data_IF_361564130754
#
_entry.id   IF_361564130754
#
_cell.length_a   1.000
_cell.length_b   1.000
_cell.length_c   1.000
_cell.angle_alpha   90.00
_cell.angle_beta   90.00
_cell.angle_gamma   90.00
#
_symmetry.space_group_name_H-M   'P 1'
#
loop_
_entity.id
_entity.type
_entity.pdbx_description
1 polymer ?
#
# COMPACT_ATOMS: atom_id res chain seq x y z
N UNK A 1 33.05 16.98 28.26
CA UNK A 1 32.09 16.41 28.58
C UNK A 1 31.92 17.02 30.03
N UNK A 2 30.49 17.51 30.45
CA UNK A 2 30.37 17.43 32.20
C UNK A 2 30.26 15.84 32.52
N UNK A 3 30.55 16.09 33.43
CA UNK A 3 30.59 14.50 33.89
C UNK A 3 31.15 13.12 33.72
N UNK A 4 32.04 13.39 32.86
CA UNK A 4 33.60 11.93 32.39
C UNK A 4 34.56 12.74 32.98
N UNK A 5 35.20 11.79 33.60
CA UNK A 5 36.19 12.07 34.31
C UNK A 5 37.66 12.02 33.47
N UNK A 6 38.69 12.66 32.76
CA UNK A 6 39.88 12.99 31.97
C UNK A 6 40.52 11.37 32.33
N UNK A 7 40.50 10.70 33.12
CA UNK A 7 40.94 9.30 33.95
C UNK A 7 39.96 8.21 32.99
N UNK A 8 38.76 8.26 33.03
CA UNK A 8 37.45 7.56 31.70
C UNK A 8 37.67 7.35 31.01
N UNK A 9 38.50 8.52 29.92
CA UNK A 9 38.65 8.52 27.91
C UNK A 9 39.89 8.05 28.23
N UNK A 10 39.77 7.02 27.23
CA UNK A 10 41.22 6.65 26.33
C UNK A 10 41.06 6.86 24.97
N UNK A 11 42.19 7.12 24.04
CA UNK A 11 42.52 7.18 22.39
C UNK A 11 41.70 5.39 22.44
N UNK A 12 40.54 6.41 20.82
CA UNK A 12 39.49 5.13 20.70
C UNK A 12 38.06 5.04 21.47
N UNK A 13 37.75 6.22 22.04
CA UNK A 13 36.56 6.31 21.97
C UNK A 13 36.13 7.32 21.70
N UNK A 14 34.84 7.07 21.33
CA UNK A 14 33.85 8.03 20.04
C UNK A 14 32.85 8.76 20.83
N UNK A 15 32.78 10.20 20.90
CA UNK A 15 31.62 10.67 20.85
C UNK A 15 30.51 10.64 20.54
N UNK A 16 29.13 10.01 20.56
CA UNK A 16 28.17 9.80 19.63
C UNK A 16 26.81 9.86 20.24
N UNK A 17 26.34 10.07 19.39
CA UNK A 17 24.26 10.15 20.32
C UNK A 17 24.10 8.89 20.87
N UNK A 18 23.46 9.12 21.92
CA UNK A 18 23.21 7.60 22.68
C UNK A 18 22.52 6.73 21.91
N UNK A 19 22.32 5.81 22.25
CA UNK A 19 21.58 4.87 21.29
C UNK A 19 22.38 4.46 19.79
N UNK A 20 22.83 5.09 19.19
CA UNK A 20 23.36 5.35 17.69
C UNK A 20 24.33 4.28 17.45
N UNK A 21 25.52 4.26 17.95
CA UNK A 21 26.43 2.83 18.06
C UNK A 21 25.96 2.00 19.26
N UNK A 22 26.63 0.58 18.46
CA UNK A 22 26.47 -0.30 19.55
C UNK A 22 28.01 -1.61 19.76
N UNK A 23 28.87 -1.11 20.76
CA UNK A 23 30.57 -1.63 21.01
C UNK A 23 29.75 -3.04 20.49
N UNK A 24 30.67 -3.44 19.64
CA UNK A 24 30.91 -4.98 18.92
C UNK A 24 32.54 -5.59 19.25
N UNK A 25 32.46 -6.71 19.37
CA UNK A 25 33.78 -7.52 19.56
C UNK A 25 33.72 -8.24 17.84
N UNK A 26 33.11 -8.10 17.29
CA UNK A 26 33.01 -9.17 15.74
C UNK A 26 32.54 -7.57 14.81
N UNK A 27 32.76 -7.97 13.87
CA UNK A 27 33.11 -7.73 12.23
C UNK A 27 32.91 -8.79 11.29
N UNK A 28 32.36 -7.93 10.22
CA UNK A 28 32.47 -8.96 9.07
C UNK A 28 33.07 -7.58 7.87
N UNK A 29 33.89 -7.64 7.51
CA UNK A 29 34.67 -7.13 6.24
C UNK A 29 35.57 -7.67 5.20
N UNK A 30 35.43 -6.58 4.13
CA UNK A 30 36.68 -6.94 3.22
C UNK A 30 37.96 -6.47 3.45
N UNK A 31 39.41 -7.72 3.48
CA UNK A 31 40.58 -7.48 3.64
C UNK A 31 41.43 -7.28 2.79
N UNK A 32 42.02 -6.75 2.52
CA UNK A 32 43.39 -6.55 1.43
C UNK A 32 44.62 -6.47 1.67
N UNK A 33 45.08 -7.74 1.35
CA UNK A 33 46.71 -7.90 2.08
C UNK A 33 47.60 -6.97 0.91
N UNK A 34 48.51 -6.21 1.28
CA UNK A 34 49.44 -5.53 0.35
C UNK A 34 50.53 -6.60 0.03
N UNK A 35 50.69 -5.88 -1.37
CA UNK A 35 51.97 -6.72 -2.22
C UNK A 35 52.95 -6.98 -1.14
N UNK A 36 53.42 -5.76 -0.81
CA UNK A 36 54.49 -5.91 0.29
C UNK A 36 54.55 -6.44 1.49
N UNK A 37 53.57 -7.60 1.87
CA UNK A 37 52.94 -7.79 3.41
C UNK A 37 54.39 -9.57 3.06
N UNK A 38 54.80 -9.56 4.13
CA UNK A 38 56.33 -10.53 4.17
C UNK A 38 55.70 -11.63 4.56
N UNK A 39 54.46 -12.02 4.69
CA UNK A 39 54.16 -13.87 4.59
C UNK A 39 52.47 -13.41 3.90
N UNK A 40 51.94 -14.14 3.82
CA UNK A 40 50.40 -14.62 3.77
C UNK A 40 49.63 -14.51 5.17
N UNK A 41 48.43 -14.10 5.22
CA UNK A 41 47.77 -13.90 6.66
C UNK A 41 46.89 -15.31 6.00
N UNK A 42 47.48 -15.96 7.67
CA UNK A 42 46.32 -17.56 7.82
C UNK A 42 45.32 -16.91 8.21
N UNK A 43 44.49 -18.23 8.02
CA UNK A 43 43.27 -18.06 9.07
C UNK A 43 43.55 -18.34 10.62
N UNK A 44 42.46 -17.78 11.45
CA UNK A 44 43.46 -17.68 12.59
C UNK A 44 44.62 -16.69 13.14
N UNK A 45 44.74 -15.57 12.26
CA UNK A 45 45.78 -15.11 12.56
C UNK A 45 45.73 -14.01 13.50
N UNK A 46 46.71 -13.62 14.18
CA UNK A 46 45.76 -12.27 14.90
C UNK A 46 47.17 -11.40 15.26
N UNK A 47 46.43 -10.24 14.46
CA UNK A 47 46.35 -8.90 14.23
C UNK A 47 46.41 -8.01 14.56
N UNK A 48 47.25 -6.53 15.00
CA UNK A 48 47.08 -5.30 15.63
C UNK A 48 46.07 -4.85 14.52
N UNK A 49 44.66 -4.44 14.64
CA UNK A 49 43.56 -3.88 13.85
C UNK A 49 43.62 -2.35 14.81
N UNK A 50 43.54 -1.67 13.46
CA UNK A 50 43.47 0.09 13.78
C UNK A 50 42.33 0.31 12.73
N UNK A 51 41.37 1.43 13.47
CA UNK A 51 40.47 2.11 12.46
C UNK A 51 40.08 3.16 13.60
N UNK A 52 39.40 4.51 13.07
CA UNK A 52 39.97 5.72 13.32
C UNK A 52 41.15 6.17 14.11
N UNK A 53 40.66 6.17 15.56
CA UNK A 53 41.56 6.26 16.83
C UNK A 53 42.24 4.91 17.56
N UNK A 54 41.28 3.85 17.26
CA UNK A 54 41.34 3.00 18.08
C UNK A 54 42.11 1.91 17.73
N UNK A 55 42.51 0.87 18.62
CA UNK A 55 43.53 -0.17 18.41
C UNK A 55 42.92 -1.40 18.98
N UNK A 56 43.34 -2.12 18.29
CA UNK A 56 42.24 -3.75 19.47
C UNK A 56 43.67 -4.94 18.56
N UNK A 57 43.79 -5.81 19.52
CA UNK A 57 43.87 -7.34 18.52
C UNK A 57 42.48 -8.02 18.12
N UNK A 58 42.78 -8.72 16.59
CA UNK A 58 42.20 -8.83 16.09
C UNK A 58 42.33 -10.26 15.35
N UNK A 59 41.71 -11.68 16.10
CA UNK A 59 41.86 -12.72 15.26
C UNK A 59 40.85 -12.70 13.69
N UNK A 60 41.86 -13.16 12.48
CA UNK A 60 41.22 -12.78 11.47
C UNK A 60 40.43 -14.14 11.01
N UNK A 61 39.08 -14.35 10.76
CA UNK A 61 38.25 -15.57 10.17
C UNK A 61 38.37 -15.76 8.58
N UNK A 62 38.87 -16.18 7.71
CA UNK A 62 38.95 -15.84 6.24
C UNK A 62 37.81 -16.83 6.16
N UNK A 63 36.87 -16.30 5.54
CA UNK A 63 35.56 -17.03 4.91
C UNK A 63 35.85 -17.51 3.16
N UNK A 64 36.65 -16.94 2.39
CA UNK A 64 36.28 -17.59 1.20
C UNK A 64 37.26 -18.90 0.80
N UNK A 65 38.84 -18.25 1.69
CA UNK A 65 40.35 -19.15 1.28
C UNK A 65 40.81 -19.94 2.84
N UNK A 66 41.87 -20.58 2.67
CA UNK A 66 42.02 -21.27 3.93
C UNK A 66 43.61 -19.83 3.98
N UNK A 67 43.99 -18.87 3.45
CA UNK A 67 45.04 -18.13 3.62
C UNK A 67 45.00 -16.89 2.51
N UNK A 68 45.45 -15.47 3.04
CA UNK A 68 45.15 -14.40 1.69
C UNK A 68 46.69 -14.50 1.57
N UNK A 69 47.81 -14.55 0.42
CA UNK A 69 48.47 -14.14 -0.03
C UNK A 69 48.82 -12.47 0.03
N UNK A 70 49.92 -12.69 -0.40
CA UNK A 70 50.17 -10.64 -0.54
C UNK A 70 49.83 -10.55 -2.43
N UNK A 71 49.17 -9.32 -1.40
CA UNK A 71 48.69 -8.79 -3.06
C UNK A 71 46.86 -9.55 -3.38
N UNK A 72 46.63 -10.69 -2.55
CA UNK A 72 45.28 -10.77 -2.62
C UNK A 72 44.60 -9.91 -1.56
N UNK A 73 42.80 -10.42 -1.94
CA UNK A 73 42.22 -9.76 -1.15
C UNK A 73 41.05 -11.12 -0.63
N UNK A 74 39.99 -10.58 0.25
CA UNK A 74 39.03 -11.54 0.54
C UNK A 74 37.63 -11.30 2.15
N UNK A 75 36.67 -12.04 1.86
CA UNK A 75 35.98 -11.43 3.04
C UNK A 75 36.59 -12.16 4.10
N UNK A 76 36.42 -11.49 5.30
CA UNK A 76 37.03 -12.05 6.57
C UNK A 76 35.87 -11.23 7.65
N UNK A 77 36.07 -12.31 8.97
CA UNK A 77 35.67 -11.99 10.30
C UNK A 77 36.65 -11.64 11.18
N UNK A 78 36.41 -10.34 11.69
CA UNK A 78 37.61 -10.36 12.59
C UNK A 78 36.75 -9.86 14.34
N UNK A 79 37.50 -10.95 14.92
CA UNK A 79 36.88 -11.16 16.31
C UNK A 79 38.17 -10.46 17.61
N UNK A 80 37.99 -9.32 17.95
CA UNK A 80 38.12 -8.41 19.17
C UNK A 80 38.53 -8.84 20.27
N UNK A 81 39.87 -8.77 20.74
CA UNK A 81 40.12 -8.72 22.28
C UNK A 81 38.89 -7.53 23.12
N UNK A 82 39.19 -6.79 22.67
CA UNK A 82 37.76 -5.83 23.26
C UNK A 82 36.65 -5.31 22.29
N UNK A 83 35.40 -4.55 23.19
CA UNK A 83 34.39 -3.91 21.83
C UNK A 83 35.32 -2.67 21.27
N UNK A 84 34.93 -3.04 20.28
CA UNK A 84 35.07 -1.41 19.04
C UNK A 84 33.90 -0.63 18.86
N UNK A 85 34.01 0.59 18.43
CA UNK A 85 33.23 1.03 17.44
C UNK A 85 33.33 1.53 16.11
N UNK A 86 32.12 1.06 15.41
CA UNK A 86 32.60 0.90 13.93
C UNK A 86 31.28 0.98 13.11
N UNK A 87 31.31 1.21 12.08
CA UNK A 87 30.04 1.30 11.13
C UNK A 87 30.32 0.54 9.56
N UNK A 88 29.33 0.12 8.39
CA UNK A 88 29.60 -0.08 7.11
C UNK A 88 30.38 1.26 6.94
N UNK A 89 31.42 0.71 5.38
CA UNK A 89 31.98 1.90 5.24
C UNK A 89 33.32 2.10 6.02
N UNK A 90 33.36 1.89 7.08
CA UNK A 90 34.38 2.36 7.96
C UNK A 90 35.64 2.05 7.23
N UNK A 91 36.49 2.45 7.16
CA UNK A 91 38.45 1.99 6.45
C UNK A 91 38.99 1.52 7.20
N UNK A 92 39.69 0.62 7.58
CA UNK A 92 40.53 0.27 8.50
C UNK A 92 42.33 -0.17 8.13
N UNK A 93 43.35 -0.61 8.83
CA UNK A 93 44.20 -0.93 8.58
C UNK A 93 44.90 -1.48 9.73
N UNK A 94 45.77 -3.29 8.99
CA UNK A 94 46.00 -4.66 9.87
C UNK A 94 47.99 -4.01 10.06
N UNK A 95 48.17 -4.56 10.59
CA UNK A 95 49.82 -4.67 11.15
C UNK A 95 49.85 -6.19 11.89
N UNK A 96 51.32 -6.53 11.74
CA UNK A 96 51.75 -7.54 12.58
C UNK A 96 52.11 -7.31 14.19
N UNK A 97 52.59 -7.91 15.06
CA UNK A 97 53.18 -7.39 15.85
C UNK A 97 54.60 -7.66 16.00
N UNK A 98 54.89 -8.63 15.09
CA UNK A 98 56.70 -8.13 15.56
C UNK A 98 57.02 -9.43 14.07
N UNK A 99 57.88 -8.33 13.15
CA UNK A 99 57.94 -6.91 13.28
C UNK A 99 57.04 -6.05 13.04
N UNK A 100 56.82 -4.46 13.51
CA UNK A 100 55.54 -4.06 14.07
C UNK A 100 55.28 -3.29 12.80
N UNK A 101 54.70 -4.07 11.09
CA UNK A 101 54.42 -4.10 10.09
C UNK A 101 53.13 -3.60 9.54
N UNK A 102 52.65 -2.96 8.94
CA UNK A 102 51.56 -2.87 7.94
C UNK A 102 51.30 -3.78 6.89
N UNK A 103 50.29 -4.87 7.06
CA UNK A 103 50.19 -6.03 6.12
C UNK A 103 49.15 -5.97 5.15
N UNK A 104 48.07 -5.28 5.44
CA UNK A 104 47.01 -4.75 4.84
C UNK A 104 45.78 -3.72 5.44
N UNK A 105 44.83 -3.89 5.24
CA UNK A 105 44.01 -3.07 5.44
C UNK A 105 42.42 -3.36 4.60
N UNK A 106 41.30 -2.59 4.65
CA UNK A 106 40.10 -2.81 3.97
C UNK A 106 38.95 -1.86 4.81
N UNK A 107 37.81 -2.29 4.58
CA UNK A 107 36.69 -1.70 4.91
C UNK A 107 35.62 -2.73 5.37
N UNK A 108 35.27 -1.87 6.55
CA UNK A 108 34.39 -2.80 7.25
C UNK A 108 32.69 -2.67 6.49
N UNK A 109 32.06 -4.14 6.47
CA UNK A 109 30.95 -4.58 5.79
C UNK A 109 29.48 -4.28 6.98
N UNK A 110 29.91 -4.96 7.95
CA UNK A 110 28.71 -4.67 8.70
C UNK A 110 29.05 -5.49 10.01
N UNK A 111 28.97 -4.54 11.02
CA UNK A 111 28.88 -5.20 12.72
C UNK A 111 27.97 -7.04 13.15
N UNK A 112 29.05 -7.76 12.93
CA UNK A 112 27.97 -8.84 13.37
C UNK A 112 27.75 -9.24 14.62
N UNK A 113 27.17 -10.74 14.83
CA UNK A 113 26.48 -10.93 16.07
C UNK A 113 27.00 -12.29 16.01
N UNK A 114 27.44 -13.10 15.44
CA UNK A 114 27.87 -14.36 15.07
C UNK A 114 28.81 -14.94 14.16
N UNK A 115 29.68 -16.02 14.56
CA UNK A 115 30.84 -16.57 13.69
C UNK A 115 29.68 -17.32 12.50
N UNK A 116 30.62 -16.62 11.49
CA UNK A 116 30.04 -17.01 10.07
C UNK A 116 30.81 -17.98 9.72
N UNK A 117 29.92 -19.13 9.04
CA UNK A 117 30.42 -20.39 8.72
C UNK A 117 31.15 -20.26 7.01
N UNK A 118 32.45 -21.23 7.75
CA UNK A 118 33.11 -20.31 6.16
C UNK A 118 33.24 -21.48 4.90
N UNK A 119 33.51 -21.07 3.34
CA UNK A 119 33.18 -21.41 2.40
C UNK A 119 31.84 -21.76 2.05
N UNK A 120 30.66 -21.16 2.86
CA UNK A 120 29.53 -20.94 2.17
C UNK A 120 28.92 -20.03 1.83
N UNK A 121 28.63 -20.51 0.66
CA UNK A 121 28.03 -19.80 -0.93
C UNK A 121 26.96 -18.47 -0.46
N UNK A 122 26.05 -18.90 0.49
CA UNK A 122 25.01 -17.66 0.69
C UNK A 122 25.40 -16.65 1.57
N UNK A 123 26.50 -16.97 2.97
CA UNK A 123 27.40 -16.48 3.67
C UNK A 123 27.99 -15.33 2.75
N UNK A 124 28.77 -16.12 1.42
CA UNK A 124 29.36 -15.22 0.73
C UNK A 124 28.85 -13.90 -0.45
N UNK A 125 27.99 -14.28 -0.58
CA UNK A 125 26.79 -13.83 -1.34
C UNK A 125 26.53 -12.81 -0.81
N UNK A 126 26.17 -13.24 0.56
CA UNK A 126 24.71 -12.14 1.19
C UNK A 126 25.89 -11.04 1.68
N UNK A 127 27.09 -11.27 2.24
CA UNK A 127 28.32 -10.10 2.39
C UNK A 127 28.84 -9.24 0.98
N UNK A 128 29.09 -9.90 -0.12
CA UNK A 128 29.48 -8.78 -1.28
C UNK A 128 28.15 -7.94 -1.87
N UNK A 129 26.92 -9.04 -1.43
CA UNK A 129 25.65 -7.42 -1.94
C UNK A 129 25.65 -6.88 -0.62
N UNK A 130 26.10 -6.70 0.57
CA UNK A 130 26.19 -5.59 1.56
C UNK A 130 27.65 -5.00 1.00
N UNK A 131 28.55 -5.14 0.94
CA UNK A 131 30.01 -4.91 0.29
C UNK A 131 30.08 -3.97 -0.65
N UNK A 132 28.96 -4.47 -2.39
CA UNK A 132 28.58 -3.75 -3.15
C UNK A 132 27.88 -2.85 -3.01
N UNK A 133 27.02 -2.72 -1.86
CA UNK A 133 25.53 -1.98 -1.69
C UNK A 133 26.10 -0.50 -1.19
N UNK A 134 25.87 0.39 -2.25
CA UNK A 134 25.34 1.86 -2.11
C UNK A 134 24.18 1.86 -1.36
N UNK A 135 24.41 3.38 -0.73
CA UNK A 135 23.09 3.79 0.50
C UNK A 135 21.46 3.04 -0.78
N UNK A 136 22.09 3.56 -1.28
CA UNK A 136 20.54 3.56 -2.70
C UNK A 136 20.31 1.86 -2.70
N UNK A 137 21.20 0.96 -3.10
CA UNK A 137 20.88 -0.62 -3.15
C UNK A 137 19.90 -1.12 -1.60
N UNK A 138 21.33 -0.51 -0.51
CA UNK A 138 20.88 -1.31 0.55
C UNK A 138 19.62 -0.51 1.16
N UNK A 139 18.60 0.51 0.60
CA UNK A 139 17.30 1.38 0.73
C UNK A 139 16.38 0.01 0.11
N UNK A 140 16.80 0.15 -1.39
CA UNK A 140 15.99 -0.29 -2.30
C UNK A 140 15.34 -2.51 -1.89
N UNK A 141 16.72 -2.46 -1.57
CA UNK A 141 16.64 -4.40 -1.25
C UNK A 141 16.22 -4.27 0.37
N UNK A 142 16.05 -3.36 1.06
CA UNK A 142 15.12 -3.39 1.94
C UNK A 142 13.52 -3.12 1.83
N UNK A 143 13.07 -1.87 0.89
CA UNK A 143 11.61 -1.87 0.20
C UNK A 143 11.02 -2.83 -0.43
N UNK A 144 11.99 -4.11 -1.74
CA UNK A 144 11.93 -4.84 -1.75
C UNK A 144 10.90 -6.21 -1.23
N UNK A 145 11.31 -6.09 0.20
CA UNK A 145 10.58 -7.51 1.28
C UNK A 145 9.48 -6.81 1.76
N UNK A 146 9.17 -5.41 1.41
CA UNK A 146 7.71 -4.94 1.95
C UNK A 146 6.82 -5.04 0.82
N UNK A 147 5.71 -6.31 0.50
CA UNK A 147 4.46 -6.23 -0.80
C UNK A 147 3.63 -5.94 -0.73
N UNK A 148 2.84 -5.87 0.63
CA UNK A 148 1.95 -5.46 1.06
C UNK A 148 1.12 -4.41 1.39
N UNK A 149 2.49 -3.48 2.09
CA UNK A 149 2.48 -2.23 2.52
C UNK A 149 3.24 -1.00 2.56
N UNK A 150 3.15 -0.08 2.61
CA UNK A 150 3.94 1.05 2.65
C UNK A 150 4.90 0.90 3.97
N UNK A 151 6.24 1.50 3.95
CA UNK A 151 7.07 1.58 5.33
C UNK A 151 7.65 3.21 5.65
N UNK A 152 7.79 3.12 7.11
CA UNK A 152 8.33 4.40 7.39
C UNK A 152 10.34 4.13 6.97
N UNK A 153 10.05 5.42 6.85
CA UNK A 153 12.11 5.98 7.17
C UNK A 153 12.69 5.26 8.27
N UNK A 154 11.92 5.69 9.60
CA UNK A 154 12.59 4.74 10.67
C UNK A 154 12.61 3.59 10.55
N UNK A 155 11.17 2.70 10.27
CA UNK A 155 11.47 1.12 9.76
C UNK A 155 13.12 0.72 9.29
N UNK A 156 13.39 1.56 8.00
CA UNK A 156 13.90 1.38 7.36
C UNK A 156 15.36 1.66 7.58
N UNK A 157 15.33 2.81 8.48
CA UNK A 157 16.98 3.17 9.36
C UNK A 157 17.14 2.67 10.07
N UNK A 158 16.29 1.94 11.17
CA UNK A 158 16.46 0.71 11.82
C UNK A 158 16.73 -0.61 11.19
N UNK A 159 15.93 -0.92 10.54
CA UNK A 159 16.85 -2.26 9.33
C UNK A 159 18.20 -2.57 8.90
N UNK A 160 18.20 -1.27 8.21
CA UNK A 160 19.58 -0.69 7.92
C UNK A 160 20.67 0.10 8.61
N UNK A 161 20.34 0.49 9.62
CA UNK A 161 21.22 0.71 10.98
C UNK A 161 22.24 2.14 10.26
N UNK A 162 21.12 3.25 9.82
CA UNK A 162 21.69 4.11 8.74
C UNK A 162 20.51 5.32 9.69
N UNK A 163 21.35 6.74 9.78
CA UNK A 163 20.81 7.59 10.46
C UNK A 163 19.23 8.02 9.45
N UNK A 164 18.12 8.20 10.18
CA UNK A 164 16.72 8.17 8.98
C UNK A 164 16.85 9.84 8.22
N UNK A 165 17.81 10.53 8.55
CA UNK A 165 17.99 11.59 7.77
C UNK A 165 19.02 11.48 6.02
N UNK A 166 19.91 10.22 6.75
CA UNK A 166 20.68 10.07 5.40
C UNK A 166 19.53 9.40 4.53
N UNK A 167 18.73 7.97 4.86
CA UNK A 167 17.63 7.65 4.22
C UNK A 167 16.58 8.56 4.03
N UNK A 168 16.58 9.29 4.12
CA UNK A 168 15.21 10.04 3.62
C UNK A 168 15.82 11.20 2.74
N UNK A 169 17.16 11.22 2.36
CA UNK A 169 17.92 11.97 1.31
C UNK A 169 17.97 11.06 0.47
N UNK A 170 18.52 9.77 0.74
CA UNK A 170 18.53 8.62 -0.22
C UNK A 170 17.44 8.32 -0.94
N UNK A 171 15.92 8.49 -0.33
CA UNK A 171 14.74 8.19 -0.88
C UNK A 171 14.89 9.12 -1.87
N UNK A 172 14.91 10.21 -1.76
CA UNK A 172 14.51 11.37 -2.19
C UNK A 172 15.44 11.93 -3.71
N UNK A 173 16.96 10.90 -3.61
CA UNK A 173 17.72 10.67 -4.44
C UNK A 173 17.15 9.60 -5.37
N UNK A 174 16.61 8.78 -5.16
CA UNK A 174 16.08 7.36 -5.65
C UNK A 174 14.61 7.66 -6.96
N UNK A 175 14.35 8.68 -6.52
CA UNK A 175 13.22 9.65 -7.67
C UNK A 175 12.16 8.57 -7.43
N UNK A 176 12.15 7.70 -9.29
CA UNK A 176 11.04 7.23 -9.20
C UNK A 176 10.84 5.70 -9.44
N UNK A 177 11.96 5.23 -8.89
CA UNK A 177 12.39 3.74 -7.80
C UNK A 177 11.06 3.88 -6.91
N UNK A 178 10.78 4.96 -6.07
CA UNK A 178 10.07 5.13 -4.52
C UNK A 178 9.10 5.87 -4.79
N UNK A 179 7.68 5.42 -4.41
CA UNK A 179 6.57 6.23 -4.48
C UNK A 179 6.34 6.70 -2.90
N UNK A 180 5.60 7.73 -2.74
CA UNK A 180 5.51 8.29 -1.09
C UNK A 180 3.71 8.94 -1.27
N UNK A 181 3.46 7.92 -0.34
CA UNK A 181 1.79 7.35 0.08
C UNK A 181 1.54 7.53 1.57
N UNK A 182 1.14 8.67 1.98
CA UNK A 182 1.36 9.04 3.45
C UNK A 182 2.00 9.28 4.60
N UNK A 183 3.38 9.73 3.69
CA UNK A 183 4.61 9.85 4.49
C UNK A 183 4.83 8.57 4.48
N UNK A 184 4.75 7.76 3.59
CA UNK A 184 5.37 5.83 4.38
C UNK A 184 6.07 5.96 2.26
N UNK A 185 6.88 5.16 2.18
CA UNK A 185 7.52 4.73 1.48
C UNK A 185 7.24 3.24 0.74
N UNK A 186 7.10 3.42 -0.76
CA UNK A 186 7.07 1.94 -1.10
C UNK A 186 7.69 1.97 -2.60
N UNK A 187 8.20 0.76 -2.82
CA UNK A 187 8.65 0.18 -4.29
C UNK A 187 7.82 0.39 -5.28
N UNK A 188 8.04 1.04 -6.44
CA UNK A 188 7.24 1.52 -7.47
C UNK A 188 7.53 -0.08 -8.26
N UNK A 189 8.33 -0.88 -8.20
CA UNK A 189 7.81 -2.23 -9.44
C UNK A 189 6.83 -2.89 -8.32
N UNK A 190 6.69 -2.89 -6.84
CA UNK A 190 5.77 -3.83 -6.20
C UNK A 190 4.14 -2.97 -5.85
N UNK A 191 4.26 -1.31 -6.50
CA UNK A 191 3.29 -0.73 -7.14
C UNK A 191 2.39 -1.03 -8.70
N UNK A 192 3.27 -1.08 -9.54
CA UNK A 192 3.15 -1.95 -10.66
C UNK A 192 2.33 -3.20 -10.78
N UNK A 193 3.31 -4.36 -10.30
CA UNK A 193 2.48 -5.83 -9.77
C UNK A 193 1.28 -5.25 -9.29
N UNK A 194 0.48 -4.42 -8.06
CA UNK A 194 -0.66 -4.28 -7.80
C UNK A 194 -1.40 -3.76 -9.03
N UNK A 195 -1.19 -2.87 -9.22
CA UNK A 195 -1.70 -2.36 -10.47
C UNK A 195 -2.44 -3.20 -11.51
N UNK A 196 -0.72 -4.23 -12.21
CA UNK A 196 -1.58 -5.29 -12.69
C UNK A 196 -2.63 -6.03 -12.14
N UNK A 197 -2.15 -6.74 -11.10
CA UNK A 197 -3.51 -7.17 -10.63
C UNK A 197 -4.79 -6.69 -10.27
N UNK A 198 -4.99 -5.32 -10.16
CA UNK A 198 -6.16 -4.40 -10.31
C UNK A 198 -6.82 -4.03 -11.46
N UNK A 199 -6.09 -3.96 -12.42
CA UNK A 199 -6.17 -4.02 -14.13
C UNK A 199 -7.09 -5.43 -14.01
N UNK A 200 -6.18 -6.94 -13.87
CA UNK A 200 -6.91 -7.77 -14.59
C UNK A 200 -8.18 -8.50 -13.81
N UNK A 201 -8.51 -7.72 -12.44
CA UNK A 201 -9.56 -7.88 -11.79
C UNK A 201 -10.44 -6.93 -12.22
N UNK A 202 -10.27 -6.27 -12.88
CA UNK A 202 -11.59 -5.11 -13.39
C UNK A 202 -11.84 -5.58 -14.67
N UNK A 203 -11.26 -6.18 -15.49
CA UNK A 203 -11.12 -6.38 -16.95
C UNK A 203 -11.76 -8.22 -16.94
N UNK A 204 -11.52 -9.10 -15.84
CA UNK A 204 -12.35 -10.22 -15.47
C UNK A 204 -13.60 -9.78 -15.29
N UNK A 205 -14.03 -8.84 -14.46
CA UNK A 205 -15.51 -8.43 -13.74
C UNK A 205 -16.43 -8.02 -14.93
N UNK A 206 -15.56 -7.10 -16.03
CA UNK A 206 -16.39 -6.87 -16.92
C UNK A 206 -16.84 -8.04 -18.02
N UNK A 207 -15.94 -8.90 -18.08
CA UNK A 207 -15.99 -10.50 -19.11
C UNK A 207 -16.87 -11.11 -18.30
N UNK A 208 -16.91 -11.43 -17.13
CA UNK A 208 -18.14 -11.76 -16.53
C UNK A 208 -19.23 -11.30 -16.25
N UNK A 209 -19.52 -9.72 -16.10
CA UNK A 209 -20.22 -9.07 -16.23
C UNK A 209 -20.57 -8.17 -17.11
N UNK A 210 -20.78 -8.89 -18.54
CA UNK A 210 -20.70 -7.61 -19.63
C UNK A 210 -22.28 -6.31 -19.52
N UNK A 211 -23.22 -6.62 -18.73
CA UNK A 211 -24.28 -5.81 -18.75
C UNK A 211 -24.32 -4.78 -17.48
N UNK A 212 -23.12 -5.21 -16.31
CA UNK A 212 -22.96 -4.51 -15.41
C UNK A 212 -21.87 -2.96 -15.60
N UNK A 213 -21.88 -1.70 -15.44
CA UNK A 213 -21.11 -0.09 -15.30
C UNK A 213 -20.02 -0.54 -15.04
N UNK A 214 -19.65 -1.20 -14.24
CA UNK A 214 -18.27 -1.20 -13.50
C UNK A 214 -18.19 -2.20 -12.15
N UNK A 215 -17.12 -2.27 -11.67
CA UNK A 215 -17.06 -3.17 -9.91
C UNK A 215 -16.88 -2.31 -8.86
N UNK A 216 -17.90 -2.19 -7.76
CA UNK A 216 -18.01 -1.65 -6.83
C UNK A 216 -16.71 -1.35 -5.89
N UNK A 217 -16.03 -0.27 -5.73
CA UNK A 217 -15.36 0.56 -5.29
C UNK A 217 -14.80 -0.47 -3.70
N UNK A 218 -15.79 -0.72 -3.00
CA UNK A 218 -15.97 -1.20 -1.55
C UNK A 218 -15.49 -3.14 -2.07
N UNK A 219 -16.34 -3.53 -3.01
CA UNK A 219 -16.28 -4.72 -3.71
C UNK A 219 -14.91 -5.33 -4.36
N UNK A 220 -14.25 -4.42 -5.13
CA UNK A 220 -12.69 -4.00 -5.70
C UNK A 220 -11.73 -4.11 -4.16
N UNK A 221 -11.80 -3.09 -3.36
CA UNK A 221 -10.87 -3.25 -1.97
C UNK A 221 -11.18 -4.20 -1.61
N UNK A 222 -12.60 -5.15 -1.17
CA UNK A 222 -12.21 -6.27 -0.48
C UNK A 222 -11.62 -7.53 -1.00
N UNK A 223 -11.21 -7.17 -2.28
CA UNK A 223 -10.02 -8.84 -2.72
C UNK A 223 -9.21 -8.14 -2.89
N UNK A 224 -8.72 -7.27 -2.33
CA UNK A 224 -7.20 -6.88 -2.17
C UNK A 224 -6.62 -6.50 -0.48
N UNK A 225 -7.77 -7.42 0.14
CA UNK A 225 -7.97 -7.22 2.25
C UNK A 225 -6.05 -7.35 2.81
N UNK A 226 -5.78 -8.25 2.29
CA UNK A 226 -4.44 -8.21 2.51
C UNK A 226 -3.66 -7.22 2.74
N UNK A 227 -3.52 -6.44 1.70
CA UNK A 227 -3.17 -4.80 0.99
C UNK A 227 -3.71 -4.21 2.21
N UNK A 228 -2.48 -2.93 2.55
CA UNK A 228 -2.72 -1.67 3.00
C UNK A 228 -4.05 -1.11 2.26
N UNK A 229 -4.72 -0.36 2.88
CA UNK A 229 -6.00 0.42 2.68
C UNK A 229 -5.60 1.39 1.81
N UNK A 230 -4.33 2.56 2.23
CA UNK A 230 -4.06 3.70 2.10
C UNK A 230 -3.02 3.67 0.60
N UNK A 231 -2.26 2.12 0.42
CA UNK A 231 -1.64 1.76 -0.67
C UNK A 231 -3.19 1.08 -1.97
N UNK A 232 -3.87 0.43 -1.59
CA UNK A 232 -4.42 0.00 -2.73
C UNK A 232 -5.57 1.61 -2.93
N UNK A 233 -5.95 2.17 -2.09
CA UNK A 233 -6.92 3.69 -2.75
C UNK A 233 -5.73 4.15 -3.15
N UNK A 234 -4.47 4.81 -2.95
CA UNK A 234 -3.41 5.28 -4.09
C UNK A 234 -3.51 4.59 -5.59
N UNK A 235 -3.05 3.40 -5.36
CA UNK A 235 -3.14 2.71 -6.70
C UNK A 235 -4.33 2.78 -8.07
N UNK A 236 -5.85 2.36 -6.75
CA UNK A 236 -6.52 2.97 -7.39
C UNK A 236 -6.96 4.22 -8.31
N UNK A 237 -6.52 5.34 -7.73
CA UNK A 237 -6.42 6.29 -8.05
C UNK A 237 -5.53 7.09 -9.21
N UNK A 238 -4.30 6.37 -9.15
CA UNK A 238 -3.13 6.83 -10.00
C UNK A 238 -3.57 5.65 -11.45
N UNK A 239 -4.44 4.58 -11.64
CA UNK A 239 -4.87 3.92 -12.40
C UNK A 239 -6.14 4.81 -13.23
N UNK A 240 -6.81 6.17 -12.25
CA UNK A 240 -7.52 6.73 -12.99
C UNK A 240 -7.35 8.03 -13.55
N UNK A 241 -5.94 8.52 -12.70
CA UNK A 241 -5.37 9.80 -12.99
C UNK A 241 -4.61 9.56 -14.86
N UNK A 242 -3.83 8.50 -14.61
CA UNK A 242 -3.44 7.86 -16.16
C UNK A 242 -4.71 7.50 -17.02
N UNK A 243 -5.71 7.49 -16.81
CA UNK A 243 -6.61 7.35 -17.87
C UNK A 243 -6.90 5.54 -18.34
N UNK A 244 -6.40 5.00 -17.47
CA UNK A 244 -6.49 3.57 -17.35
C UNK A 244 -7.99 2.96 -16.61
N UNK A 245 -8.34 3.29 -15.87
CA UNK A 245 -9.76 3.54 -15.46
C UNK A 245 -10.72 5.01 -15.37
N UNK A 246 -11.57 4.42 -15.54
CA UNK A 246 -13.01 5.69 -15.52
C UNK A 246 -13.67 5.37 -13.86
N UNK A 247 -14.14 6.35 -13.40
CA UNK A 247 -14.64 6.02 -12.18
C UNK A 247 -16.26 7.15 -12.17
N UNK A 248 -17.44 6.28 -11.92
CA UNK A 248 -18.79 6.78 -12.16
C UNK A 248 -19.77 6.08 -10.81
N UNK A 249 -19.38 7.05 -10.01
CA UNK A 249 -20.27 7.26 -8.80
C UNK A 249 -19.41 6.18 -7.79
N UNK A 250 -19.53 5.32 -7.23
CA UNK A 250 -18.99 4.06 -6.63
C UNK A 250 -18.53 3.03 -7.73
N UNK A 251 -18.83 3.09 -8.81
CA UNK A 251 -17.96 1.88 -9.44
C UNK A 251 -16.84 2.41 -9.83
N UNK A 252 -15.88 1.55 -10.55
CA UNK A 252 -14.94 1.57 -11.43
C UNK A 252 -14.97 0.53 -12.47
N UNK A 253 -14.31 1.30 -13.77
CA UNK A 253 -14.07 0.36 -15.21
C UNK A 253 -13.25 0.72 -15.90
N UNK A 254 -12.45 -0.13 -16.87
CA UNK A 254 -11.67 -0.05 -17.51
C UNK A 254 -12.11 1.05 -18.56
N UNK A 255 -10.82 1.96 -19.05
CA UNK A 255 -10.99 3.19 -19.76
C UNK A 255 -11.88 2.95 -21.15
N UNK A 256 -11.64 1.84 -21.73
CA UNK A 256 -11.89 1.45 -23.29
C UNK A 256 -13.20 0.52 -23.03
N UNK A 257 -14.24 0.21 -21.69
CA UNK A 257 -15.06 -0.32 -21.54
C UNK A 257 -16.16 0.62 -21.72
N UNK A 258 -16.92 0.10 -23.31
CA UNK A 258 -18.13 0.39 -23.38
C UNK A 258 -18.91 -0.30 -23.23
N UNK A 259 -19.95 -0.36 -22.83
CA UNK A 259 -21.30 -0.72 -22.90
C UNK A 259 -21.70 -1.46 -23.78
N UNK A 260 -21.24 -2.33 -24.69
CA UNK A 260 -21.73 -2.75 -25.39
C UNK A 260 -23.72 -3.15 -25.62
N UNK A 261 -24.44 -2.11 -25.20
CA UNK A 261 -25.71 -2.98 -25.02
C UNK A 261 -26.39 -3.30 -26.43
N UNK A 262 -26.79 -4.84 -26.71
CA UNK A 262 -26.64 -5.04 -27.85
C UNK A 262 -28.34 -4.24 -28.50
N UNK A 263 -28.57 -3.57 -29.60
CA UNK A 263 -30.00 -2.73 -30.21
C UNK A 263 -31.20 -3.80 -29.33
N UNK A 264 -31.11 -4.76 -29.08
CA UNK A 264 -32.71 -5.62 -29.32
C UNK A 264 -32.79 -5.48 -26.83
N UNK A 265 -31.33 -5.17 -26.84
CA UNK A 265 -31.42 -4.58 -25.06
C UNK A 265 -31.84 -3.39 -25.08
N UNK A 266 -31.62 -2.40 -25.32
CA UNK A 266 -31.86 -1.15 -25.79
C UNK A 266 -33.07 -1.01 -25.99
N UNK A 267 -34.02 -1.84 -27.11
CA UNK A 267 -35.03 -1.97 -27.44
C UNK A 267 -35.98 -2.66 -26.50
N UNK A 268 -35.90 -3.52 -25.74
CA UNK A 268 -36.31 -3.91 -25.13
C UNK A 268 -36.22 -3.12 -23.53
N UNK A 269 -35.03 -2.30 -22.94
CA UNK A 269 -34.91 -1.66 -22.06
C UNK A 269 -36.14 -0.33 -22.36
N UNK A 270 -35.66 0.11 -23.83
CA UNK A 270 -37.58 1.09 -23.66
C UNK A 270 -38.46 0.75 -23.58
N UNK A 271 -38.76 -0.51 -23.65
CA UNK A 271 -40.41 -1.11 -23.48
C UNK A 271 -40.65 -1.73 -22.05
N UNK A 272 -39.76 -1.63 -21.17
CA UNK A 272 -39.67 -1.78 -19.78
C UNK A 272 -39.59 -0.58 -19.53
N UNK A 273 -39.16 0.26 -19.60
CA UNK A 273 -38.86 2.02 -18.99
C UNK A 273 -40.53 2.62 -18.88
N UNK A 274 -41.01 2.20 -20.24
CA UNK A 274 -42.31 2.30 -20.69
C UNK A 274 -43.45 1.94 -20.18
N UNK A 275 -43.86 0.75 -19.28
CA UNK A 275 -44.15 -0.07 -18.62
C UNK A 275 -44.68 0.88 -17.68
N UNK A 276 -43.24 1.58 -16.75
CA UNK A 276 -42.93 1.69 -15.30
C UNK A 276 -43.25 3.31 -15.73
N UNK A 277 -43.68 3.80 -17.07
CA UNK A 277 -43.84 5.28 -17.08
C UNK A 277 -44.81 5.86 -17.21
N UNK A 278 -45.90 4.89 -17.48
CA UNK A 278 -47.48 4.94 -17.82
C UNK A 278 -48.24 4.80 -16.94
N UNK A 279 -47.46 4.25 -15.52
CA UNK A 279 -48.36 3.56 -14.31
C UNK A 279 -47.59 4.29 -13.60
N UNK A 280 -46.81 5.64 -13.34
CA UNK A 280 -45.98 5.47 -12.70
C UNK A 280 -46.02 5.73 -10.86
N UNK A 281 -47.29 5.52 -10.10
CA UNK A 281 -47.75 5.16 -9.37
C UNK A 281 -48.05 3.86 -8.50
N UNK A 282 -48.41 3.02 -9.58
CA UNK A 282 -48.91 1.79 -9.32
C UNK A 282 -47.93 0.72 -10.70
N UNK A 283 -46.73 0.69 -10.32
CA UNK A 283 -45.21 -0.32 -11.17
C UNK A 283 -46.22 -1.63 -11.71
N UNK A 284 -45.75 -1.69 -12.24
CA UNK A 284 -46.40 -3.61 -12.71
C UNK A 284 -45.02 -4.41 -11.60
N UNK A 285 -45.48 -5.33 -11.65
CA UNK A 285 -44.51 -6.56 -10.47
C UNK A 285 -43.44 -7.05 -11.74
N UNK A 286 -42.49 -7.35 -11.49
CA UNK A 286 -41.26 -8.29 -12.02
C UNK A 286 -41.72 -9.05 -12.57
N UNK A 287 -42.74 -10.70 -11.73
CA UNK A 287 -43.32 -11.33 -12.59
C UNK A 287 -44.31 -10.87 -13.70
N UNK A 288 -44.74 -9.50 -13.60
CA UNK A 288 -45.54 -9.42 -14.91
C UNK A 288 -45.11 -9.55 -15.94
N UNK A 289 -43.84 -8.55 -16.14
CA UNK A 289 -42.86 -8.31 -16.49
C UNK A 289 -42.32 -9.49 -17.57
N UNK A 290 -41.75 -10.16 -16.56
CA UNK A 290 -40.88 -11.97 -17.15
C UNK A 290 -42.32 -12.34 -17.87
N UNK A 291 -43.04 -12.66 -17.43
CA UNK A 291 -44.49 -13.28 -17.93
C UNK A 291 -44.45 -12.57 -19.54
N UNK A 292 -44.17 -11.44 -19.62
CA UNK A 292 -45.02 -10.74 -21.11
C UNK A 292 -43.61 -10.49 -21.95
N UNK A 293 -42.40 -10.26 -21.25
CA UNK A 293 -41.29 -9.80 -22.21
C UNK A 293 -40.09 -11.40 -22.04
N UNK A 294 -40.04 -12.54 -21.34
CA UNK A 294 -39.14 -13.44 -20.68
C UNK A 294 -38.12 -13.18 -19.60
N UNK A 295 -37.39 -14.15 -19.32
CA UNK A 295 -36.83 -13.93 -18.44
C UNK A 295 -35.03 -13.06 -18.67
N UNK A 296 -35.26 -12.27 -19.69
CA UNK A 296 -34.41 -11.59 -19.98
C UNK A 296 -34.52 -10.23 -19.56
N UNK A 297 -35.85 -9.87 -18.72
CA UNK A 297 -36.40 -8.85 -18.18
C UNK A 297 -35.30 -8.42 -16.79
N UNK A 298 -34.98 -9.27 -15.74
CA UNK A 298 -33.93 -8.81 -14.75
C UNK A 298 -33.21 -8.65 -14.88
N UNK A 299 -31.90 -8.96 -15.90
CA UNK A 299 -30.78 -7.95 -16.11
C UNK A 299 -30.57 -6.41 -16.93
N UNK A 300 -32.74 -6.28 -17.96
CA UNK A 300 -32.34 -5.10 -18.53
C UNK A 300 -32.94 -4.37 -16.86
N UNK A 301 -33.95 -4.49 -15.94
CA UNK A 301 -34.17 -3.75 -14.93
C UNK A 301 -33.01 -3.57 -14.02
N UNK A 302 -32.22 -4.12 -13.85
CA UNK A 302 -31.18 -4.13 -13.40
C UNK A 302 -30.53 -2.81 -13.76
N UNK A 303 -29.97 -2.93 -15.30
CA UNK A 303 -29.33 -2.01 -16.01
C UNK A 303 -30.04 -0.85 -16.25
N UNK A 304 -31.43 -0.42 -15.93
CA UNK A 304 -32.53 0.76 -15.78
C UNK A 304 -32.58 1.15 -14.72
N UNK A 305 -31.76 0.54 -13.39
CA UNK A 305 -31.80 1.10 -11.90
C UNK A 305 -30.06 1.43 -11.75
N UNK A 306 -29.26 0.78 -12.74
CA UNK A 306 -27.78 1.34 -12.56
C UNK A 306 -27.67 2.71 -13.64
N UNK A 307 -28.75 2.95 -14.37
CA UNK A 307 -29.18 3.99 -15.49
C UNK A 307 -29.60 5.05 -14.95
N UNK A 308 -30.10 4.74 -13.46
CA UNK A 308 -30.80 5.64 -12.76
C UNK A 308 -32.13 5.95 -13.22
N UNK A 309 -32.77 5.53 -13.93
CA UNK A 309 -34.15 5.18 -14.85
C UNK A 309 -34.64 4.81 -14.15
N UNK A 310 -35.06 3.35 -13.45
CA UNK A 310 -35.74 2.61 -12.24
C UNK A 310 -34.75 2.73 -11.22
N UNK A 311 -35.76 3.61 -10.24
CA UNK A 311 -35.35 3.14 -8.63
C UNK A 311 -36.09 2.20 -7.61
N UNK A 312 -35.36 1.38 -7.25
CA UNK A 312 -35.37 0.57 -6.25
C UNK A 312 -35.67 1.12 -4.57
N UNK A 313 -36.75 0.98 -4.19
CA UNK A 313 -37.72 1.36 -2.87
C UNK A 313 -37.65 0.20 -1.77
N UNK A 314 -37.27 -0.55 -1.92
CA UNK A 314 -37.15 -1.98 -1.41
C UNK A 314 -38.19 -3.05 -1.92
N UNK A 315 -39.28 -3.01 -1.47
CA UNK A 315 -40.21 -3.99 -2.22
C UNK A 315 -40.52 -3.85 -3.67
N UNK A 316 -40.24 -2.45 -3.89
CA UNK A 316 -40.72 -2.25 -5.54
C UNK A 316 -40.02 -1.30 -5.56
N UNK A 317 -40.05 -1.50 -7.33
CA UNK A 317 -38.83 -0.57 -8.31
C UNK A 317 -40.48 0.70 -8.73
N UNK A 318 -39.84 1.75 -8.89
CA UNK A 318 -40.71 2.69 -9.46
C UNK A 318 -39.80 3.53 -10.75
N UNK A 319 -40.43 4.22 -11.32
CA UNK A 319 -39.62 4.93 -12.31
C UNK A 319 -38.92 6.29 -11.49
N UNK A 320 -37.84 6.66 -12.20
CA UNK A 320 -37.18 8.08 -11.57
C UNK A 320 -38.46 9.34 -11.17
N UNK A 321 -39.13 9.25 -12.22
CA UNK A 321 -40.20 10.60 -12.63
C UNK A 321 -41.24 10.14 -11.45
N UNK A 322 -41.61 8.98 -10.76
CA UNK A 322 -42.41 8.97 -9.95
C UNK A 322 -42.10 9.27 -8.50
N UNK A 323 -40.60 8.91 -8.14
CA UNK A 323 -39.61 9.30 -7.05
C UNK A 323 -39.89 11.05 -7.18
N UNK A 324 -39.49 11.28 -8.31
CA UNK A 324 -39.27 13.39 -8.11
C UNK A 324 -40.53 14.00 -8.27
N UNK A 325 -41.37 13.50 -8.75
CA UNK A 325 -43.26 13.78 -8.46
C UNK A 325 -43.52 13.67 -7.13
N UNK A 326 -43.28 12.47 -6.31
CA UNK A 326 -43.27 12.12 -4.88
C UNK A 326 -42.60 13.03 -4.14
N UNK A 327 -41.20 13.67 -4.25
CA UNK A 327 -40.65 14.92 -3.51
C UNK A 327 -41.64 16.21 -3.56
N UNK A 328 -42.10 16.12 -4.77
CA UNK A 328 -42.76 17.38 -4.96
C UNK A 328 -43.99 17.76 -4.26
N UNK A 329 -44.33 16.36 -4.72
CA UNK A 329 -46.04 16.42 -3.57
C UNK A 329 -46.22 16.24 -1.93
N UNK A 330 -44.79 15.96 -1.85
CA UNK A 330 -44.83 15.74 0.14
C UNK A 330 -44.05 17.16 0.06
N UNK A 331 -44.03 17.88 -0.64
CA UNK A 331 -43.47 19.13 0.21
C UNK A 331 -44.76 20.29 -0.15
N UNK A 332 -45.20 20.00 -0.70
CA UNK A 332 -46.89 20.57 -0.88
C UNK A 332 -47.67 20.03 0.07
N UNK A 333 -47.76 18.99 0.45
CA UNK A 333 -48.77 18.67 1.71
C UNK A 333 -47.81 18.98 2.82
N UNK A 334 -46.65 19.26 2.95
CA UNK A 334 -45.96 19.70 4.27
C UNK A 334 -46.35 20.91 4.45
N UNK A 335 -46.15 22.01 3.62
CA UNK A 335 -47.01 23.47 3.14
C UNK A 335 -47.68 23.62 3.87
N UNK A 336 -49.03 23.07 3.29
CA UNK A 336 -50.46 23.04 3.42
C UNK A 336 -50.69 22.54 5.18
N UNK A 337 -50.18 21.23 5.33
CA UNK A 337 -50.37 20.42 7.07
C UNK A 337 -49.71 20.71 7.79
N UNK A 338 -48.26 21.38 7.53
CA UNK A 338 -47.43 20.89 8.81
C UNK A 338 -47.06 19.60 9.21
N UNK A 339 -47.66 18.55 8.50
CA UNK A 339 -47.19 17.51 8.83
C UNK A 339 -48.01 16.46 7.58
N UNK A 340 -46.82 15.41 6.93
CA UNK A 340 -47.63 14.71 5.78
C UNK A 340 -47.89 13.26 6.11
N UNK A 341 -49.20 12.96 6.17
CA UNK A 341 -49.88 11.46 6.42
C UNK A 341 -49.98 10.59 5.18
N UNK A 342 -49.69 9.29 5.81
CA UNK A 342 -49.69 8.36 4.30
C UNK A 342 -50.88 8.77 3.91
N UNK A 343 -52.04 8.68 4.63
CA UNK A 343 -53.67 8.91 3.64
C UNK A 343 -53.49 10.10 2.71
N UNK A 344 -52.93 11.06 3.19
CA UNK A 344 -52.79 12.07 1.81
C UNK A 344 -52.12 12.23 0.93
N UNK A 345 -50.91 11.74 1.33
CA UNK A 345 -50.05 11.41 0.36
C UNK A 345 -50.42 10.62 -0.76
N UNK A 346 -51.59 8.82 -0.26
CA UNK A 346 -51.88 8.50 -1.40
C UNK A 346 -53.02 8.87 -1.73
N UNK A 347 -53.68 9.64 -1.50
CA UNK A 347 -55.11 10.91 -2.28
C UNK A 347 -54.19 11.20 -3.42
N UNK A 348 -53.25 12.53 -2.53
CA UNK A 348 -52.43 13.08 -3.82
C UNK A 348 -51.93 12.62 -5.08
N UNK A 349 -51.43 11.42 -5.25
CA UNK A 349 -50.85 10.49 -6.07
C UNK A 349 -51.58 9.21 -6.77
N UNK A 350 -52.93 9.22 -5.79
CA UNK A 350 -53.84 8.57 -6.46
C UNK A 350 -53.94 7.22 -6.95
N UNK A 351 -53.31 6.23 -5.57
CA UNK A 351 -52.85 5.36 -5.51
C UNK A 351 -53.55 4.62 -4.17
N UNK A 352 -52.83 3.32 -4.11
CA UNK A 352 -53.02 2.59 -2.93
C UNK A 352 -52.13 2.79 -1.38
N UNK A 353 -52.42 2.28 -0.42
CA UNK A 353 -51.35 2.30 0.69
C UNK A 353 -49.89 1.38 0.12
N UNK A 354 -50.37 0.33 -0.34
CA UNK A 354 -49.41 -0.68 -0.73
C UNK A 354 -48.47 0.35 -1.29
N UNK A 355 -48.61 0.58 -2.44
CA UNK A 355 -48.06 1.59 -3.31
C UNK A 355 -47.02 3.01 -2.60
N UNK A 356 -48.02 3.95 -1.92
CA UNK A 356 -47.87 4.89 -1.31
C UNK A 356 -46.62 4.58 0.01
N UNK A 357 -46.80 3.74 0.46
CA UNK A 357 -46.11 3.10 1.79
C UNK A 357 -44.39 3.00 1.25
N UNK A 358 -44.29 2.52 0.78
CA UNK A 358 -43.08 2.03 0.02
C UNK A 358 -42.01 3.61 -0.39
N UNK A 359 -42.81 4.36 -1.00
CA UNK A 359 -42.03 5.66 -1.29
C UNK A 359 -41.87 6.47 -0.43
N UNK A 360 -42.60 6.43 0.65
CA UNK A 360 -42.58 7.38 1.86
C UNK A 360 -41.46 6.89 2.48
N UNK A 361 -41.37 5.60 2.90
CA UNK A 361 -40.15 5.16 3.41
C UNK A 361 -38.63 5.28 2.98
N UNK A 362 -38.67 5.05 1.12
CA UNK A 362 -37.54 5.74 0.56
C UNK A 362 -37.19 6.74 0.47
N UNK A 363 -38.03 7.94 0.72
CA UNK A 363 -38.40 9.37 0.80
C UNK A 363 -36.97 9.86 2.35
N UNK A 364 -37.74 8.66 3.54
CA UNK A 364 -37.21 8.93 4.82
C UNK A 364 -35.77 8.05 4.75
N UNK A 365 -35.10 6.97 3.84
CA UNK A 365 -33.90 6.91 3.64
C UNK A 365 -33.16 7.81 2.90
N UNK A 366 -33.53 8.14 2.28
CA UNK A 366 -33.23 9.24 1.81
C UNK A 366 -32.98 10.73 2.50
N UNK A 367 -33.24 10.68 3.39
CA UNK A 367 -33.14 11.79 4.48
C UNK A 367 -34.23 13.04 3.95
N UNK A 368 -35.10 12.80 3.03
CA UNK A 368 -36.42 14.16 2.57
C UNK A 368 -36.78 14.01 4.05
N UNK A 369 -37.45 13.03 4.41
CA UNK A 369 -38.84 13.28 5.23
C UNK A 369 -38.34 11.86 6.68
N UNK A 370 -38.87 12.35 7.89
CA UNK A 370 -38.58 11.36 9.08
C UNK A 370 -40.00 11.20 9.38
N UNK A 371 -39.76 10.02 9.71
CA UNK A 371 -41.36 9.52 10.64
C UNK A 371 -41.05 9.96 11.74
N UNK A 372 -41.96 10.57 12.39
CA UNK A 372 -42.28 10.88 13.85
C UNK A 372 -43.91 10.29 14.29
N UNK A 373 -43.74 8.85 15.03
CA UNK A 373 -45.38 8.73 15.42
C UNK A 373 -45.60 8.45 13.94
N UNK A 374 -47.27 8.68 13.96
CA UNK A 374 -47.87 8.42 13.00
C UNK A 374 -47.92 9.32 11.38
N UNK A 375 -46.78 10.70 11.44
CA UNK A 375 -46.75 11.22 10.41
C UNK A 375 -45.30 11.64 10.23
N UNK A 376 -45.34 12.27 9.01
CA UNK A 376 -44.00 12.27 8.73
C UNK A 376 -43.60 14.00 8.87
N UNK A 377 -42.63 14.16 8.43
CA UNK A 377 -41.92 15.88 8.30
C UNK A 377 -40.97 15.99 7.66
N UNK A 378 -41.16 16.88 6.64
CA UNK A 378 -39.67 17.32 6.11
C UNK A 378 -38.48 17.51 7.40
N UNK A 379 -37.54 16.67 6.89
CA UNK A 379 -36.25 17.21 7.51
C UNK A 379 -35.31 18.71 7.20
N UNK A 380 -35.84 19.31 7.93
CA UNK A 380 -34.82 20.70 7.90
C UNK A 380 -33.24 20.02 7.74
N UNK A 381 -32.90 20.96 6.71
CA UNK A 381 -31.41 21.10 6.22
C UNK A 381 -30.87 21.98 7.29
N UNK A 382 -29.99 21.38 8.10
CA UNK A 382 -29.16 22.18 9.03
C UNK A 382 -28.53 22.75 8.13
N UNK A 383 -28.46 24.23 7.69
CA UNK A 383 -27.51 24.83 6.60
C UNK A 383 -25.74 24.81 7.96
N UNK A 384 -25.47 23.96 7.31
CA UNK A 384 -23.54 24.15 7.98
C UNK A 384 -22.89 25.01 6.65
#
# INVERSE_FOLDING_TARGET
LQGAEKKEVERGFALVQPGYFKPTRLISARLKVLPSAPRPIRHRHTLIFHIGSAEAMARVIILEKNNLAPGEEGLVQFIFDRPIVCDWGDRFVVRLASPLTTVGGGMVIETATTLLKRKDSGVIERLRFLEEGSLERRVEAELLKYRERPVRISTLAHAIRVDEKLIGEEIKRMGEKVVEIDRHYFHTSHLQSLSSMITEVVEEFHRQNPTRKGIGIGELKSQFSDFDHALVNFTIRQLISSGKFKQSGDFIMAADFSLEIKEEDLALARRIEHEYSVNLFQPKKIDELVAKFGDRVLPIIRMLIDTDKLIDVGELIFHRDAIERSKEIVKEIFERNGEIRVSEFRKAVGTTRKYALPILQYLDRIGLTVKVGEVRKLKRRERR
#
